data_IF_571505501400
#
_entry.id   IF_571505501400
#
_cell.length_a   1.000
_cell.length_b   1.000
_cell.length_c   1.000
_cell.angle_alpha   90.00
_cell.angle_beta   90.00
_cell.angle_gamma   90.00
#
_symmetry.space_group_name_H-M   'P 1'
#
loop_
_entity.id
_entity.type
_entity.pdbx_description
1 polymer ?
#
# COMPACT_ATOMS: atom_id res chain seq x y z
N UNK A 1 -0.45 10.51 6.62
CA UNK A 1 0.15 9.70 6.67
C UNK A 1 1.32 9.59 6.00
N UNK A 2 1.57 10.77 4.52
CA UNK A 2 3.18 11.41 3.78
C UNK A 2 4.05 11.80 5.86
N UNK A 3 3.72 12.31 5.90
CA UNK A 3 3.99 13.20 7.39
C UNK A 3 4.86 11.81 8.19
N UNK A 4 4.07 10.68 8.39
CA UNK A 4 4.55 9.42 9.00
C UNK A 4 5.43 8.94 8.19
N UNK A 5 6.06 8.66 7.40
CA UNK A 5 6.99 8.16 6.34
C UNK A 5 7.91 8.94 6.57
N UNK A 6 7.55 10.33 6.52
CA UNK A 6 9.13 11.17 6.75
C UNK A 6 9.66 11.60 8.01
N UNK A 7 8.80 11.64 9.11
CA UNK A 7 8.75 11.30 10.28
C UNK A 7 9.96 10.22 10.84
N UNK A 8 9.64 8.83 10.10
CA UNK A 8 10.95 7.42 10.50
C UNK A 8 11.61 7.31 9.26
N UNK A 9 12.00 8.67 8.41
CA UNK A 9 13.11 9.00 7.61
C UNK A 9 13.56 8.19 6.22
N UNK A 10 12.14 7.81 5.87
CA UNK A 10 11.91 7.55 4.45
C UNK A 10 12.06 8.94 3.79
N UNK A 11 12.94 8.98 2.22
CA UNK A 11 12.41 9.61 1.43
C UNK A 11 11.51 9.63 0.34
N UNK A 12 10.65 10.20 -0.01
CA UNK A 12 9.66 9.84 -1.45
C UNK A 12 10.25 10.43 -2.38
N UNK A 13 10.59 9.49 -2.87
CA UNK A 13 11.56 9.48 -4.39
C UNK A 13 10.83 9.94 -5.83
N UNK A 14 9.18 9.46 -5.73
CA UNK A 14 8.18 9.97 -7.05
C UNK A 14 7.36 9.26 -6.09
N UNK A 15 5.94 10.60 -6.19
CA UNK A 15 4.72 10.21 -5.99
C UNK A 15 3.83 10.73 -6.89
N UNK A 16 2.79 10.07 -7.58
CA UNK A 16 1.40 10.52 -8.37
C UNK A 16 0.50 10.02 -7.62
N UNK A 17 -1.32 10.88 -7.83
CA UNK A 17 -2.01 10.83 -7.70
C UNK A 17 -2.95 10.47 -9.21
N UNK A 18 -3.21 9.03 -8.52
CA UNK A 18 -4.20 8.24 -9.69
C UNK A 18 -5.70 7.43 -9.38
N UNK A 19 -6.54 7.79 -10.36
CA UNK A 19 -7.82 7.06 -9.77
C UNK A 19 -7.65 5.79 -10.79
N UNK A 20 -7.27 4.35 -10.53
CA UNK A 20 -7.64 3.33 -11.15
C UNK A 20 -9.09 2.81 -11.23
N UNK A 21 -8.87 1.99 -12.42
CA UNK A 21 -10.26 1.08 -12.82
C UNK A 21 -10.33 -0.08 -12.13
N UNK A 22 -11.26 -0.45 -11.79
CA UNK A 22 -11.33 -2.00 -11.22
C UNK A 22 -10.65 -3.09 -11.87
N UNK A 23 -10.64 -2.94 -13.35
CA UNK A 23 -10.04 -3.64 -14.30
C UNK A 23 -8.10 -3.63 -13.95
N UNK A 24 -7.90 -2.76 -13.45
CA UNK A 24 -6.37 -2.25 -13.06
C UNK A 24 -6.19 -2.74 -11.92
N UNK A 25 -7.46 -2.64 -10.77
CA UNK A 25 -7.04 -3.16 -9.44
C UNK A 25 -6.96 -4.27 -9.36
N UNK A 26 -7.77 -5.11 -10.69
CA UNK A 26 -7.88 -6.80 -10.14
C UNK A 26 -6.33 -7.00 -11.29
N UNK A 27 -5.92 -6.72 -12.42
CA UNK A 27 -4.46 -6.79 -12.48
C UNK A 27 -3.34 -6.59 -11.47
N UNK A 28 -3.17 -5.92 -10.40
CA UNK A 28 -2.56 -5.39 -9.63
C UNK A 28 -2.63 -6.46 -8.46
N UNK A 29 -3.71 -6.94 -7.84
CA UNK A 29 -4.03 -7.76 -6.98
C UNK A 29 -4.43 -9.12 -7.38
N UNK A 30 -3.75 -9.37 -8.89
CA UNK A 30 -4.03 -10.54 -9.14
C UNK A 30 -3.44 -11.88 -8.48
N UNK A 31 -2.71 -11.70 -7.61
CA UNK A 31 -1.78 -13.01 -7.28
C UNK A 31 -2.95 -12.99 -5.80
N UNK A 32 -3.75 -12.02 -5.49
CA UNK A 32 -4.73 -13.05 -4.61
C UNK A 32 -6.16 -12.78 -4.87
N UNK A 33 -6.42 -13.40 -6.26
CA UNK A 33 -7.85 -13.77 -7.32
C UNK A 33 -8.50 -14.84 -6.56
N UNK A 34 -7.78 -15.55 -5.78
CA UNK A 34 -8.55 -16.89 -5.05
C UNK A 34 -8.70 -16.81 -3.65
N UNK A 35 -8.40 -15.34 -2.92
CA UNK A 35 -8.93 -15.15 -1.34
C UNK A 35 -10.77 -14.59 -1.49
N UNK A 36 -11.01 -14.71 -0.63
CA UNK A 36 -12.51 -14.28 -0.33
C UNK A 36 -12.79 -12.38 -0.57
N UNK A 37 -11.41 -11.82 0.10
CA UNK A 37 -11.85 -10.60 -0.09
C UNK A 37 -11.18 -9.86 -1.31
N UNK A 38 -11.11 -10.69 -2.28
CA UNK A 38 -10.42 -10.08 -3.67
C UNK A 38 -11.15 -9.10 -4.27
N UNK A 39 -12.02 -8.85 -4.39
CA UNK A 39 -13.03 -8.47 -5.10
C UNK A 39 -13.67 -7.20 -3.91
N UNK A 40 -13.44 -6.89 -2.49
CA UNK A 40 -13.17 -5.93 -1.74
C UNK A 40 -12.20 -5.31 -1.91
N UNK A 41 -11.21 -5.93 -2.29
CA UNK A 41 -9.92 -5.18 -2.25
C UNK A 41 -9.93 -4.28 -3.86
N UNK A 42 -10.42 -4.74 -4.37
CA UNK A 42 -10.16 -4.02 -5.99
C UNK A 42 -11.07 -2.91 -6.06
N UNK A 43 -12.84 -3.18 -5.31
CA UNK A 43 -13.46 -2.40 -5.24
C UNK A 43 -13.18 -1.00 -4.31
N UNK A 44 -12.12 -1.49 -3.23
CA UNK A 44 -11.67 -0.32 -2.21
C UNK A 44 -10.66 0.40 -3.05
N UNK A 45 -9.60 -0.06 -4.07
CA UNK A 45 -8.28 0.52 -4.52
C UNK A 45 -8.97 1.30 -5.27
N UNK A 46 -10.33 0.75 -6.74
CA UNK A 46 -10.57 1.58 -7.41
C UNK A 46 -11.73 2.85 -6.77
N UNK A 47 -12.12 2.99 -5.59
CA UNK A 47 -13.24 3.75 -5.30
C UNK A 47 -13.03 5.04 -4.94
N UNK A 48 -11.60 5.33 -5.34
CA UNK A 48 -11.54 6.94 -5.66
C UNK A 48 -10.34 7.30 -5.61
N UNK A 49 -9.90 8.86 -6.07
CA UNK A 49 -7.83 8.74 -6.22
C UNK A 49 -7.42 7.97 -5.13
N UNK A 50 -6.10 7.77 -5.33
CA UNK A 50 -5.42 7.40 -4.57
C UNK A 50 -3.78 7.76 -4.76
N UNK A 51 -2.81 8.07 -3.95
CA UNK A 51 -1.72 8.54 -3.88
C UNK A 51 -0.69 7.24 -3.89
N UNK A 52 -0.01 7.05 -5.01
CA UNK A 52 1.39 6.00 -4.81
C UNK A 52 2.61 6.71 -4.83
N UNK A 53 3.61 6.13 -4.08
CA UNK A 53 4.98 6.74 -4.00
C UNK A 53 5.69 5.50 -4.01
N UNK A 54 7.65 6.18 -4.31
CA UNK A 54 8.18 5.17 -4.34
C UNK A 54 9.04 5.74 -3.50
N UNK A 55 9.34 4.82 -2.25
CA UNK A 55 9.89 5.63 -0.80
C UNK A 55 11.59 4.66 -0.99
N UNK A 56 12.12 5.53 -0.20
CA UNK A 56 13.66 4.79 -0.23
C UNK A 56 14.17 4.87 0.90
N UNK A 57 14.47 3.94 1.50
CA UNK A 57 15.15 3.81 2.93
C UNK A 57 15.94 2.41 2.98
N UNK A 58 16.77 2.77 3.98
CA UNK A 58 17.21 1.57 4.28
C UNK A 58 16.55 0.17 4.54
N UNK A 59 17.08 -0.93 3.80
CA UNK A 59 15.37 -1.56 4.42
C UNK A 59 14.26 -1.28 4.53
N UNK A 60 13.94 -0.33 3.22
CA UNK A 60 12.85 -0.22 3.08
C UNK A 60 11.26 -0.90 3.43
N UNK A 61 11.43 -2.16 2.28
CA UNK A 61 10.48 -2.79 2.53
C UNK A 61 10.08 -3.45 4.19
N UNK A 62 10.59 -3.88 4.87
CA UNK A 62 10.67 -4.22 6.46
C UNK A 62 10.18 -2.75 7.13
N UNK A 63 10.85 -1.57 7.05
CA UNK A 63 10.89 -0.59 7.77
C UNK A 63 8.94 -0.06 7.34
N UNK A 64 8.82 -0.40 6.20
CA UNK A 64 7.40 0.22 5.54
C UNK A 64 6.69 -0.90 6.40
N UNK A 65 6.98 -2.23 5.90
CA UNK A 65 5.71 -2.99 6.54
C UNK A 65 5.65 -2.92 8.57
N UNK A 66 6.47 -2.83 8.96
CA UNK A 66 6.58 -1.68 10.61
C UNK A 66 5.88 -0.72 10.74
N UNK A 67 5.95 0.21 9.90
CA UNK A 67 5.38 1.40 9.81
C UNK A 67 3.78 1.24 9.58
N UNK A 68 3.40 0.48 8.93
CA UNK A 68 1.93 0.51 8.45
C UNK A 68 1.44 -0.58 9.24
N UNK A 69 1.89 -1.40 10.10
CA UNK A 69 1.40 -2.23 11.08
C UNK A 69 0.57 -3.69 10.21
N UNK A 70 0.30 -4.51 11.24
CA UNK A 70 -0.96 -5.35 10.66
C UNK A 70 -1.72 -5.30 9.93
N UNK A 71 -2.00 -6.30 9.00
CA UNK A 71 -3.15 -6.14 7.92
C UNK A 71 -4.28 -5.91 8.15
N UNK A 72 -4.96 -6.48 9.45
CA UNK A 72 -5.84 -6.16 10.40
C UNK A 72 -5.61 -5.02 11.26
N UNK A 73 -6.68 -3.87 11.03
CA UNK A 73 -6.15 -2.54 11.84
C UNK A 73 -6.39 -2.72 13.58
N UNK A 74 -7.15 -3.53 13.85
CA UNK A 74 -7.65 -4.10 15.02
C UNK A 74 -6.37 -4.65 16.11
N UNK A 75 -5.70 -5.27 15.28
CA UNK A 75 -3.97 -6.13 15.98
C UNK A 75 -3.16 -4.79 15.22
N UNK A 76 -2.86 -4.21 14.95
CA UNK A 76 -2.02 -3.37 14.39
C UNK A 76 -1.73 -2.23 15.78
N UNK A 77 -0.35 -2.51 15.92
CA UNK A 77 0.28 -1.71 17.44
C UNK A 77 -0.52 -0.03 17.16
N UNK A 78 -0.02 0.66 18.31
CA UNK A 78 -0.29 1.99 17.93
C UNK A 78 0.75 2.78 17.62
N UNK A 79 0.47 3.76 16.76
CA UNK A 79 1.90 4.69 15.84
C UNK A 79 1.64 3.84 15.14
N UNK A 80 1.26 3.11 14.39
CA UNK A 80 1.28 2.22 12.88
C UNK A 80 0.45 3.04 12.14
N UNK A 81 0.30 2.81 10.89
CA UNK A 81 -0.75 3.42 9.94
C UNK A 81 -2.05 3.10 9.99
N UNK A 82 -1.98 1.69 9.38
CA UNK A 82 -3.16 1.20 9.77
C UNK A 82 -4.29 0.80 11.01
N UNK A 83 -3.10 1.13 12.25
CA UNK A 83 -4.13 1.35 13.88
C UNK A 83 -4.72 3.09 13.40
N UNK A 84 -3.89 4.13 13.04
CA UNK A 84 -4.44 5.16 12.96
C UNK A 84 -5.97 5.47 11.91
N UNK A 85 -5.64 4.90 10.75
CA UNK A 85 -6.43 5.61 9.54
C UNK A 85 -7.45 4.03 9.23
N UNK A 86 -6.91 2.80 10.01
CA UNK A 86 -7.80 1.64 9.16
C UNK A 86 -8.58 1.25 9.58
N UNK A 87 -9.91 0.77 8.94
CA UNK A 87 -11.02 0.57 9.13
C UNK A 87 -11.01 -0.91 9.11
N UNK A 88 -11.07 -1.96 8.68
CA UNK A 88 -11.04 -3.20 8.49
C UNK A 88 -9.59 -3.98 7.63
N UNK A 89 -9.34 -5.13 7.29
CA UNK A 89 -8.38 -5.97 6.67
C UNK A 89 -9.03 -5.46 5.21
N UNK A 90 -9.95 -5.10 4.72
CA UNK A 90 -10.17 -4.54 3.24
C UNK A 90 -10.30 -3.39 2.76
N UNK A 91 -10.05 -2.56 3.82
CA UNK A 91 -10.10 -0.95 4.47
C UNK A 91 -9.15 -0.71 5.21
N UNK A 92 -7.98 -1.30 4.39
CA UNK A 92 -6.37 -0.90 5.78
C UNK A 92 -6.05 0.25 5.52
N UNK A 93 -6.37 1.33 4.41
CA UNK A 93 -6.00 2.44 4.09
C UNK A 93 -4.52 2.48 2.95
N UNK A 94 -3.72 1.86 3.62
CA UNK A 94 -2.17 1.41 2.92
C UNK A 94 -1.95 0.39 2.19
N UNK A 95 -1.24 0.18 1.03
CA UNK A 95 -0.72 -0.98 0.26
C UNK A 95 0.69 -0.81 0.80
N UNK A 96 1.58 -1.90 0.88
CA UNK A 96 2.83 -2.06 0.43
C UNK A 96 3.68 -2.69 0.40
N UNK A 97 4.99 -2.98 -1.07
CA UNK A 97 5.29 -4.45 -1.59
C UNK A 97 5.72 -5.18 -0.10
N UNK A 98 5.51 -6.24 -0.20
CA UNK A 98 6.29 -7.60 0.60
C UNK A 98 7.87 -7.76 0.20
N UNK A 99 8.48 -7.93 -0.85
CA UNK A 99 9.63 -7.68 -1.05
C UNK A 99 10.81 -6.80 -2.04
N UNK A 100 11.88 -6.78 -1.95
CA UNK A 100 12.70 -5.95 -2.84
C UNK A 100 12.02 -6.82 -4.26
N UNK A 101 11.73 -7.64 -4.21
CA UNK A 101 11.18 -8.33 -5.75
C UNK A 101 10.11 -7.34 -6.36
N UNK A 102 8.88 -7.75 -5.61
CA UNK A 102 7.77 -7.34 -5.92
C UNK A 102 7.54 -5.86 -5.44
N UNK A 103 8.39 -5.05 -4.95
CA UNK A 103 8.71 -3.93 -5.17
C UNK A 103 8.65 -3.06 -6.39
N UNK A 104 9.84 -3.71 -7.31
CA UNK A 104 10.14 -3.87 -7.96
C UNK A 104 8.94 -3.80 -9.51
N UNK A 105 8.74 -4.69 -9.22
CA UNK A 105 7.17 -4.98 -10.17
C UNK A 105 6.31 -4.11 -10.03
N UNK A 106 6.10 -3.68 -8.71
CA UNK A 106 4.91 -2.89 -8.24
C UNK A 106 5.18 -1.08 -8.97
N UNK A 107 6.80 -1.15 -8.48
CA UNK A 107 7.08 0.01 -9.08
C UNK A 107 6.84 0.81 -10.60
N UNK A 108 7.27 -0.49 -11.32
CA UNK A 108 7.32 -0.40 -12.87
C UNK A 108 5.34 -0.73 -13.20
N UNK A 109 4.59 -1.45 -12.47
CA UNK A 109 3.25 -1.30 -12.96
C UNK A 109 2.86 0.39 -12.70
N UNK A 110 3.19 1.12 -11.93
CA UNK A 110 2.42 2.00 -11.52
C UNK A 110 3.26 3.38 -12.02
N UNK A 111 4.77 3.27 -11.82
CA UNK A 111 5.22 4.40 -12.88
C UNK A 111 6.25 3.77 -14.15
N UNK A 112 5.55 3.22 -15.14
CA UNK A 112 5.62 2.94 -15.99
C UNK A 112 5.67 4.10 -17.04
N UNK A 113 6.80 4.82 -17.34
CA UNK A 113 7.14 6.23 -18.24
C UNK A 113 7.96 5.78 -19.08
#
# INVERSE_FOLDING_TARGET
>A
IKEMFKNKGFSIVKEKKIQLEKSEAEKFYKVHETKPFYNDLCAYLSSGPIVVMILEKENAVLSNRELMGATNPKEAKEGTIRKKYGVSIDKNSVHGSDSPKNAKIEIEFFFKD
#
